data_IF_103728557864
#
_entry.id   IF_103728557864
#
_cell.length_a   1.000
_cell.length_b   1.000
_cell.length_c   1.000
_cell.angle_alpha   90.00
_cell.angle_beta   90.00
_cell.angle_gamma   90.00
#
_symmetry.space_group_name_H-M   'P 1'
#
loop_
_entity.id
_entity.type
_entity.pdbx_description
1 polymer ?
#
# COMPACT_ATOMS: atom_id res chain seq x y z
N UNK A 1 13.60 -49.03 -25.75
CA UNK A 1 14.91 -48.52 -26.04
C UNK A 1 15.26 -48.55 -27.36
N UNK A 2 14.63 -47.72 -27.84
CA UNK A 2 14.96 -47.75 -29.91
C UNK A 2 15.78 -46.39 -30.10
N UNK A 3 16.69 -46.97 -30.22
CA UNK A 3 17.91 -45.20 -30.61
C UNK A 3 17.61 -45.10 -32.23
N UNK A 4 17.57 -44.20 -32.67
CA UNK A 4 17.42 -43.76 -34.20
C UNK A 4 18.71 -42.58 -34.38
N UNK A 5 19.49 -43.39 -35.46
CA UNK A 5 20.61 -42.37 -35.60
C UNK A 5 20.30 -41.50 -36.68
N UNK A 6 20.65 -40.56 -36.44
CA UNK A 6 20.87 -39.00 -37.35
C UNK A 6 22.25 -39.17 -38.12
N UNK A 7 22.47 -39.28 -39.62
CA UNK A 7 23.55 -38.99 -40.64
C UNK A 7 23.87 -37.62 -40.57
N UNK A 8 25.14 -37.76 -40.64
CA UNK A 8 26.38 -36.81 -40.44
C UNK A 8 26.70 -35.95 -42.10
N UNK A 9 27.15 -34.87 -41.84
CA UNK A 9 27.20 -34.35 -42.88
C UNK A 9 26.48 -33.05 -43.90
N UNK A 10 26.92 -31.59 -43.43
CA UNK A 10 27.23 -30.49 -44.41
C UNK A 10 27.58 -29.31 -43.43
N UNK A 11 29.25 -29.18 -43.38
CA UNK A 11 29.79 -28.24 -42.64
C UNK A 11 29.48 -27.15 -44.22
N UNK A 12 28.74 -26.06 -44.26
CA UNK A 12 28.65 -24.87 -44.81
C UNK A 12 29.97 -23.97 -44.78
N UNK A 13 30.72 -23.71 -45.87
CA UNK A 13 32.27 -23.03 -45.79
C UNK A 13 31.45 -21.35 -45.43
N UNK A 14 32.10 -20.99 -44.77
CA UNK A 14 32.60 -19.27 -44.63
C UNK A 14 33.50 -18.55 -45.90
N UNK A 15 32.79 -17.69 -46.33
CA UNK A 15 33.88 -16.64 -47.44
C UNK A 15 34.53 -16.09 -46.80
N UNK A 16 36.08 -16.51 -46.56
CA UNK A 16 37.07 -15.11 -46.45
C UNK A 16 36.67 -13.70 -47.29
N UNK A 17 36.35 -12.99 -45.90
CA UNK A 17 36.17 -11.44 -46.80
C UNK A 17 37.84 -10.72 -46.72
N UNK A 18 38.36 -9.98 -47.71
CA UNK A 18 39.96 -9.35 -47.30
C UNK A 18 39.71 -7.68 -46.48
N UNK A 19 40.84 -8.08 -45.51
CA UNK A 19 41.19 -6.63 -44.78
C UNK A 19 41.45 -5.24 -45.72
N UNK A 20 40.74 -5.15 -46.17
CA UNK A 20 40.54 -3.56 -46.57
C UNK A 20 41.98 -2.10 -45.59
N UNK A 21 42.73 -1.93 -46.06
CA UNK A 21 43.79 -1.40 -45.33
C UNK A 21 43.03 0.61 -45.15
N UNK A 22 42.97 0.77 -44.01
CA UNK A 22 42.36 2.41 -43.58
C UNK A 22 43.97 3.05 -44.02
N UNK A 23 43.65 4.13 -45.54
CA UNK A 23 44.32 5.27 -45.33
C UNK A 23 43.59 6.48 -44.78
N UNK A 24 44.32 7.40 -43.64
CA UNK A 24 43.93 8.30 -43.09
C UNK A 24 44.68 9.66 -43.45
N UNK A 25 44.07 10.69 -44.11
CA UNK A 25 44.43 12.14 -45.06
C UNK A 25 43.96 12.85 -43.59
N UNK A 26 45.03 13.91 -43.06
CA UNK A 26 44.02 15.01 -42.07
C UNK A 26 43.58 16.48 -42.48
N UNK A 27 42.73 16.30 -42.09
CA UNK A 27 41.80 17.64 -42.55
C UNK A 27 41.28 18.46 -41.16
N UNK A 28 42.45 19.69 -40.84
CA UNK A 28 42.30 20.37 -39.80
C UNK A 28 41.40 21.82 -40.51
N UNK A 29 40.60 21.66 -39.78
CA UNK A 29 39.71 22.95 -39.50
C UNK A 29 38.93 22.72 -38.63
N UNK A 30 38.62 23.95 -37.39
CA UNK A 30 38.58 24.24 -36.18
C UNK A 30 36.68 24.55 -35.96
N UNK A 31 36.40 23.87 -35.47
CA UNK A 31 35.18 24.62 -34.82
C UNK A 31 35.39 24.56 -33.84
N UNK A 32 35.56 25.37 -32.72
CA UNK A 32 35.53 25.54 -31.71
C UNK A 32 34.12 25.48 -31.06
N UNK A 33 33.82 24.56 -30.93
CA UNK A 33 32.16 24.00 -29.98
C UNK A 33 32.44 24.34 -28.79
N UNK A 34 31.92 25.67 -28.00
CA UNK A 34 31.69 25.78 -26.70
C UNK A 34 30.59 24.88 -26.18
N UNK A 35 31.05 23.86 -25.84
CA UNK A 35 30.18 23.04 -25.34
C UNK A 35 29.71 24.02 -23.86
N UNK A 36 28.76 24.77 -23.63
CA UNK A 36 27.92 25.08 -22.53
C UNK A 36 27.64 23.81 -21.97
N UNK A 37 28.46 23.35 -20.78
CA UNK A 37 27.96 22.36 -20.23
C UNK A 37 26.28 22.58 -19.57
N UNK A 38 25.77 22.23 -20.84
CA UNK A 38 23.84 21.72 -19.97
C UNK A 38 24.69 20.43 -19.63
N UNK A 39 24.77 20.20 -18.17
CA UNK A 39 24.38 18.98 -17.89
C UNK A 39 22.95 18.77 -17.58
N UNK A 40 22.25 18.28 -18.79
CA UNK A 40 21.67 17.38 -19.20
C UNK A 40 21.58 16.26 -18.39
N UNK A 41 20.90 16.27 -17.09
CA UNK A 41 20.77 14.67 -15.94
C UNK A 41 20.93 13.59 -17.53
N UNK A 42 22.02 12.89 -18.09
CA UNK A 42 22.14 12.17 -18.84
C UNK A 42 23.36 11.46 -18.20
N UNK A 43 23.42 11.71 -17.11
CA UNK A 43 24.51 10.84 -16.64
C UNK A 43 24.02 10.10 -15.22
N UNK A 44 23.27 9.72 -15.11
CA UNK A 44 22.93 8.77 -14.00
C UNK A 44 21.94 7.59 -14.43
N UNK A 45 22.36 7.26 -16.11
CA UNK A 45 21.95 6.34 -16.71
C UNK A 45 21.99 5.14 -16.67
N UNK A 46 22.79 4.30 -15.48
CA UNK A 46 22.49 3.03 -14.64
C UNK A 46 22.04 3.12 -13.33
N UNK A 47 20.79 3.26 -12.60
CA UNK A 47 20.92 3.35 -11.65
C UNK A 47 19.35 3.44 -11.64
N UNK A 48 18.75 2.54 -10.45
CA UNK A 48 17.55 2.51 -10.24
C UNK A 48 17.31 3.80 -8.52
N UNK A 49 17.28 4.77 -9.74
CA UNK A 49 16.74 6.20 -9.14
C UNK A 49 15.38 6.57 -8.57
N UNK A 50 14.76 5.59 -8.63
CA UNK A 50 13.38 6.06 -8.33
C UNK A 50 13.52 5.33 -6.87
N UNK A 51 13.82 3.85 -6.90
CA UNK A 51 13.93 3.09 -5.61
C UNK A 51 15.00 4.17 -4.55
N UNK A 52 16.10 4.80 -5.27
CA UNK A 52 16.61 5.73 -3.77
C UNK A 52 15.82 6.49 -3.53
N UNK A 53 14.79 7.67 -4.57
CA UNK A 53 14.33 8.80 -3.79
C UNK A 53 13.29 8.19 -3.30
N UNK A 54 12.48 6.70 -3.16
CA UNK A 54 11.67 6.33 -2.91
C UNK A 54 12.22 6.09 -1.64
N UNK A 55 13.25 5.54 -0.76
CA UNK A 55 13.87 5.00 -0.02
C UNK A 55 14.05 6.63 1.25
N UNK A 56 14.17 8.01 0.33
CA UNK A 56 13.74 8.83 0.87
C UNK A 56 13.01 9.38 1.30
N UNK A 57 11.59 9.15 0.49
CA UNK A 57 10.44 9.65 0.78
C UNK A 57 9.64 9.59 2.39
N UNK A 58 10.06 10.73 2.80
CA UNK A 58 9.24 10.65 4.14
C UNK A 58 7.89 10.60 3.91
N UNK A 59 6.98 10.06 5.02
CA UNK A 59 5.44 9.60 4.96
C UNK A 59 5.42 9.70 6.56
N UNK A 60 4.47 10.85 6.30
CA UNK A 60 4.05 10.77 8.03
C UNK A 60 3.40 9.12 8.49
N UNK A 61 4.11 8.98 10.28
CA UNK A 61 3.34 7.74 10.50
C UNK A 61 1.86 7.87 10.55
N UNK A 62 0.89 8.60 10.56
CA UNK A 62 -0.12 9.16 10.65
C UNK A 62 -1.05 9.16 9.02
N UNK A 63 -0.35 9.01 8.43
CA UNK A 63 -0.23 8.86 7.07
C UNK A 63 -2.08 9.30 6.42
N UNK A 64 -2.88 10.33 6.62
CA UNK A 64 -4.60 10.08 6.99
C UNK A 64 -4.95 9.89 5.43
N UNK A 65 -4.51 10.20 4.78
CA UNK A 65 -5.06 10.48 3.02
C UNK A 65 -4.80 9.39 2.13
N UNK A 66 -5.68 8.86 0.96
CA UNK A 66 -5.66 8.17 0.12
C UNK A 66 -4.16 7.86 -0.19
N UNK A 67 -3.85 9.53 -0.87
CA UNK A 67 -2.63 10.03 -1.63
C UNK A 67 -0.81 9.40 -0.22
N UNK A 68 -1.14 9.59 0.79
CA UNK A 68 -0.06 9.06 1.67
C UNK A 68 -0.13 7.90 1.68
N UNK A 69 -1.40 7.11 1.82
CA UNK A 69 -1.54 5.83 2.03
C UNK A 69 -0.52 5.12 0.77
N UNK A 70 -1.23 5.50 -0.64
CA UNK A 70 -0.74 4.78 -1.93
C UNK A 70 0.66 4.70 -1.72
N UNK A 71 1.31 6.16 -1.50
CA UNK A 71 2.83 6.36 -1.60
C UNK A 71 3.24 5.19 -0.33
N UNK A 72 2.86 4.72 0.77
CA UNK A 72 3.21 3.83 2.07
C UNK A 72 3.25 2.80 0.90
N UNK A 73 2.32 2.23 0.34
CA UNK A 73 2.03 1.13 -0.02
C UNK A 73 3.47 0.66 -1.46
N UNK A 74 3.37 1.92 -2.62
CA UNK A 74 4.39 1.80 -3.16
C UNK A 74 5.62 1.90 -2.93
N UNK A 75 6.05 2.38 -1.79
CA UNK A 75 7.58 2.18 -0.74
C UNK A 75 7.69 1.15 -0.49
N UNK A 76 6.63 0.35 0.26
CA UNK A 76 6.89 -1.05 0.86
C UNK A 76 7.22 -1.60 -0.68
N UNK A 77 6.06 -1.80 -0.85
CA UNK A 77 6.23 -2.94 -2.34
C UNK A 77 7.67 -2.41 -3.13
N UNK A 78 7.97 -1.76 -3.74
CA UNK A 78 8.98 -1.19 -4.69
C UNK A 78 10.44 -1.13 -3.70
N UNK A 79 10.59 -1.43 -2.02
CA UNK A 79 11.77 -1.78 -1.86
C UNK A 79 11.63 -2.85 -1.12
N UNK A 80 10.57 -3.89 -1.24
CA UNK A 80 10.53 -5.57 -0.52
C UNK A 80 10.94 -6.00 -2.45
N UNK A 81 10.56 -5.18 -3.28
CA UNK A 81 10.89 -6.00 -4.75
C UNK A 81 12.68 -6.04 -4.70
N UNK A 82 12.98 -4.64 -4.46
CA UNK A 82 14.15 -4.36 -4.41
C UNK A 82 15.36 -4.87 -3.65
N UNK A 83 15.09 -5.39 -2.21
CA UNK A 83 15.99 -5.41 -1.06
C UNK A 83 15.82 -7.20 -1.13
N UNK A 84 14.58 -7.69 -0.97
CA UNK A 84 14.37 -8.89 -0.74
C UNK A 84 13.83 -9.96 -1.84
N UNK A 85 13.26 -9.60 -2.99
CA UNK A 85 13.16 -10.09 -4.12
C UNK A 85 14.56 -9.99 -5.21
N UNK A 86 15.60 -8.79 -4.58
CA UNK A 86 16.33 -8.54 -5.79
C UNK A 86 15.72 -8.45 -7.65
N UNK A 87 14.15 -7.89 -7.53
CA UNK A 87 13.55 -8.01 -8.89
C UNK A 87 13.78 -6.18 -8.92
N UNK A 88 14.82 -5.60 -9.06
CA UNK A 88 15.29 -4.04 -9.66
C UNK A 88 14.39 -3.51 -11.18
N UNK A 89 13.97 -4.33 -11.51
CA UNK A 89 13.23 -3.95 -12.53
C UNK A 89 11.67 -3.08 -12.00
N UNK A 90 11.08 -4.27 -11.66
CA UNK A 90 9.94 -4.11 -11.08
C UNK A 90 9.80 -2.95 -9.62
N UNK A 91 10.80 -3.18 -9.01
CA UNK A 91 11.44 -2.05 -7.95
C UNK A 91 11.29 -0.85 -8.23
N UNK A 92 11.97 -0.31 -9.64
CA UNK A 92 11.79 0.63 -10.10
C UNK A 92 10.53 1.47 -10.65
N UNK A 93 10.07 0.90 -11.52
CA UNK A 93 8.57 1.19 -12.17
C UNK A 93 7.25 1.07 -10.76
N UNK A 94 7.56 0.63 -10.16
CA UNK A 94 6.77 0.89 -8.52
C UNK A 94 7.11 2.23 -7.53
N UNK A 95 8.55 2.43 -7.98
CA UNK A 95 8.93 3.41 -7.32
C UNK A 95 8.87 4.74 -7.88
N UNK A 96 9.10 4.88 -9.01
CA UNK A 96 8.31 5.96 -10.58
C UNK A 96 6.99 6.07 -9.75
N UNK A 97 6.34 5.33 -9.69
CA UNK A 97 4.62 5.53 -9.43
C UNK A 97 4.78 6.19 -8.30
N UNK A 98 5.23 6.06 -7.03
CA UNK A 98 5.27 6.54 -5.84
C UNK A 98 6.03 7.98 -5.84
N UNK A 99 7.22 7.81 -5.98
CA UNK A 99 7.46 9.11 -6.62
C UNK A 99 6.41 10.35 -7.17
N UNK A 100 6.37 9.89 -7.89
CA UNK A 100 5.11 10.44 -8.58
C UNK A 100 4.13 10.97 -7.84
N UNK A 101 3.09 10.31 -7.14
CA UNK A 101 2.20 10.28 -6.38
C UNK A 101 2.91 11.39 -5.41
N UNK A 102 4.00 11.38 -4.61
CA UNK A 102 4.61 12.11 -3.55
C UNK A 102 5.45 13.94 -4.59
N UNK A 103 5.30 13.85 -5.35
CA UNK A 103 5.14 15.36 -6.48
C UNK A 103 3.77 15.52 -6.24
N UNK A 104 2.69 14.68 -5.98
CA UNK A 104 1.44 15.27 -6.43
C UNK A 104 0.90 15.01 -7.64
N UNK A 105 1.34 14.08 -8.41
CA UNK A 105 0.87 13.68 -9.72
C UNK A 105 -0.38 12.57 -9.48
N UNK A 106 -1.22 13.10 -10.49
CA UNK A 106 -2.57 11.55 -10.23
C UNK A 106 -2.03 10.76 -10.61
N UNK A 107 -3.00 9.28 -10.25
CA UNK A 107 -2.59 8.02 -9.95
C UNK A 107 -3.47 7.29 -10.91
N UNK A 108 -3.24 6.11 -11.12
CA UNK A 108 -4.06 5.50 -12.42
C UNK A 108 -3.94 4.20 -11.80
N UNK A 109 -4.60 2.96 -11.89
CA UNK A 109 -4.49 1.59 -11.91
C UNK A 109 -3.83 1.46 -12.85
N UNK A 110 -2.56 0.46 -12.90
CA UNK A 110 -2.60 -0.42 -13.95
C UNK A 110 -3.11 -0.55 -15.52
N UNK A 111 -2.53 -0.86 -16.40
CA UNK A 111 -3.24 -1.14 -18.04
C UNK A 111 -2.82 -2.47 -18.08
N UNK A 112 -3.60 -3.36 -18.22
CA UNK A 112 -3.16 -4.50 -18.92
C UNK A 112 -2.64 -4.71 -20.13
N UNK A 113 -3.19 -3.82 -21.02
CA UNK A 113 -2.88 -3.74 -22.27
C UNK A 113 -1.35 -2.41 -22.33
N UNK A 114 -0.84 -1.69 -21.78
CA UNK A 114 0.54 -1.30 -21.38
C UNK A 114 1.47 -2.61 -21.08
N UNK A 115 0.67 -3.28 -20.33
CA UNK A 115 1.61 -4.65 -19.59
C UNK A 115 1.74 -5.61 -20.73
N UNK A 116 1.55 -5.44 -21.69
CA UNK A 116 1.54 -6.96 -22.54
C UNK A 116 0.85 -8.36 -22.30
N UNK A 117 -0.72 -7.92 -21.64
CA UNK A 117 -0.78 -9.58 -21.17
C UNK A 117 -1.84 -9.94 -22.26
N UNK A 118 -1.38 -11.34 -22.77
CA UNK A 118 -2.26 -11.89 -23.77
C UNK A 118 -3.78 -12.01 -23.19
N UNK A 119 -4.73 -12.26 -24.32
CA UNK A 119 -5.74 -12.28 -24.34
C UNK A 119 -6.23 -13.79 -23.40
N UNK A 120 -7.15 -14.00 -22.43
CA UNK A 120 -7.41 -14.97 -21.21
C UNK A 120 -7.97 -15.02 -20.15
N UNK A 121 -8.28 -15.62 -19.20
CA UNK A 121 -9.12 -15.74 -17.97
C UNK A 121 -8.25 -14.40 -17.45
N UNK A 122 -6.81 -14.60 -16.85
CA UNK A 122 -6.97 -13.65 -16.21
C UNK A 122 -6.63 -12.09 -16.76
N UNK A 123 -6.64 -11.99 -18.05
CA UNK A 123 -6.89 -10.27 -18.53
C UNK A 123 -7.97 -10.34 -18.41
N UNK A 124 -9.25 -11.01 -18.21
CA UNK A 124 -10.61 -10.70 -18.60
C UNK A 124 -10.73 -10.44 -17.01
N UNK A 125 -10.17 -11.10 -16.27
CA UNK A 125 -10.12 -10.90 -14.28
C UNK A 125 -9.82 -9.36 -14.34
N UNK A 126 -8.30 -9.16 -14.80
CA UNK A 126 -7.82 -7.61 -14.38
C UNK A 126 -8.28 -6.35 -15.21
N UNK A 127 -9.29 -6.71 -16.37
CA UNK A 127 -10.20 -5.55 -17.22
C UNK A 127 -11.06 -4.93 -16.09
N UNK A 128 -11.96 -6.33 -15.83
CA UNK A 128 -12.99 -6.10 -14.65
C UNK A 128 -12.47 -5.09 -12.89
N UNK A 129 -11.45 -5.67 -12.54
CA UNK A 129 -10.82 -5.21 -11.75
C UNK A 129 -10.58 -3.60 -11.56
N UNK A 130 -9.61 -3.77 -12.90
CA UNK A 130 -9.85 -2.25 -12.44
C UNK A 130 -11.15 -1.27 -13.31
N UNK A 131 -12.06 -1.80 -13.86
CA UNK A 131 -12.94 -0.87 -13.85
C UNK A 131 -14.09 -1.06 -12.60
N UNK A 132 -13.67 -1.81 -11.88
CA UNK A 132 -14.12 -1.72 -10.52
C UNK A 132 -13.68 -0.44 -9.37
N UNK A 133 -12.05 -0.74 -9.37
CA UNK A 133 -11.02 -0.18 -8.51
C UNK A 133 -11.59 1.73 -9.30
N UNK A 134 -11.34 1.67 -10.52
CA UNK A 134 -11.89 3.27 -11.17
C UNK A 134 -12.91 3.51 -10.77
N UNK A 135 -13.95 3.24 -10.42
CA UNK A 135 -15.59 3.50 -9.82
C UNK A 135 -15.30 4.00 -8.51
N UNK A 136 -14.35 3.27 -7.69
CA UNK A 136 -14.10 3.23 -6.47
C UNK A 136 -13.36 4.85 -6.30
N UNK A 137 -11.56 4.82 -7.04
CA UNK A 137 -11.53 6.02 -7.15
C UNK A 137 -11.27 7.28 -7.63
N UNK A 138 -13.02 7.33 -8.45
CA UNK A 138 -13.51 8.22 -9.09
C UNK A 138 -14.74 8.58 -8.07
N UNK A 139 -15.69 8.13 -6.79
CA UNK A 139 -16.08 8.16 -6.31
C UNK A 139 -16.08 8.69 -4.69
N UNK A 140 -16.73 8.03 -3.23
CA UNK A 140 -16.45 8.88 -2.08
C UNK A 140 -15.20 7.54 -1.80
N UNK A 141 -14.58 6.12 -2.60
CA UNK A 141 -13.77 5.40 -2.26
C UNK A 141 -12.38 5.88 -1.21
N UNK A 142 -12.50 6.83 -1.86
CA UNK A 142 -10.64 7.39 -1.46
C UNK A 142 -11.02 7.98 0.03
N UNK A 143 -11.87 8.80 0.41
CA UNK A 143 -12.59 10.00 1.30
C UNK A 143 -13.43 8.82 2.41
N UNK A 144 -14.08 8.25 2.26
CA UNK A 144 -14.60 6.83 3.11
C UNK A 144 -13.86 6.00 3.40
N UNK A 145 -12.96 5.71 2.66
CA UNK A 145 -11.75 4.16 2.70
C UNK A 145 -10.42 4.51 2.52
N UNK A 146 -9.79 5.64 2.55
CA UNK A 146 -8.69 6.30 1.80
C UNK A 146 -7.17 4.98 1.95
N UNK A 147 -7.36 4.14 2.80
CA UNK A 147 -6.22 3.33 3.72
C UNK A 147 -6.43 1.76 2.22
N UNK A 148 -7.77 1.56 2.47
CA UNK A 148 -8.18 0.48 1.63
C UNK A 148 -8.55 0.63 0.24
N UNK A 149 -9.01 2.01 0.03
CA UNK A 149 -8.76 2.01 -1.82
C UNK A 149 -6.97 2.32 -2.00
N UNK A 150 -6.25 3.00 -1.36
CA UNK A 150 -4.78 3.21 -1.79
C UNK A 150 -4.21 1.31 -1.93
N UNK A 151 -4.70 0.35 -0.58
CA UNK A 151 -4.62 -0.69 -0.60
C UNK A 151 -4.60 -1.38 -2.02
N UNK A 152 -5.74 -1.14 -2.25
CA UNK A 152 -6.86 -2.00 -3.65
C UNK A 152 -5.79 -1.36 -4.77
N UNK A 153 -5.41 -0.15 -5.05
CA UNK A 153 -4.62 0.44 -6.15
C UNK A 153 -3.33 -0.69 -5.39
N UNK A 154 -2.75 -0.22 -4.79
CA UNK A 154 -0.90 -1.63 -5.01
C UNK A 154 -1.22 -2.83 -5.22
N UNK A 155 -2.78 -3.46 -4.50
CA UNK A 155 -2.73 -5.00 -4.83
C UNK A 155 -3.37 -5.34 -6.42
N UNK A 156 -3.88 -4.12 -6.87
CA UNK A 156 -4.20 -4.70 -8.31
C UNK A 156 -2.94 -4.09 -9.17
N UNK A 157 -2.06 -3.50 -8.93
CA UNK A 157 -1.07 -3.17 -9.67
C UNK A 157 -0.03 -4.04 -9.54
N UNK A 158 0.05 -4.81 -8.43
CA UNK A 158 1.02 -5.96 -8.07
C UNK A 158 0.38 -7.08 -9.13
N UNK A 159 -1.20 -7.27 -8.77
CA UNK A 159 -1.17 -8.55 -9.63
C UNK A 159 -1.92 -8.29 -11.06
N UNK A 160 -1.51 -7.55 -11.29
CA UNK A 160 -0.93 -7.03 -12.92
C UNK A 160 0.37 -7.78 -13.41
N UNK A 161 1.46 -6.78 -12.31
CA UNK A 161 2.59 -7.91 -12.89
C UNK A 161 3.10 -8.88 -12.64
N UNK A 162 2.65 -9.74 -11.29
CA UNK A 162 2.47 -11.08 -11.23
C UNK A 162 2.18 -12.06 -12.59
N UNK A 163 1.27 -11.33 -13.03
CA UNK A 163 0.34 -12.00 -14.19
C UNK A 163 1.05 -11.90 -15.52
N UNK A 164 1.91 -10.60 -15.73
CA UNK A 164 2.84 -10.49 -16.79
C UNK A 164 3.88 -11.24 -16.80
N UNK A 165 4.37 -11.45 -15.27
CA UNK A 165 5.78 -12.79 -15.09
C UNK A 165 5.59 -13.78 -15.23
N UNK A 166 4.10 -14.17 -14.92
CA UNK A 166 3.50 -15.18 -15.07
C UNK A 166 4.42 -16.69 -14.94
N UNK A 167 5.03 -16.60 -13.95
CA UNK A 167 5.81 -17.65 -13.48
C UNK A 167 5.13 -17.98 -11.46
N UNK A 168 4.79 -16.88 -11.17
CA UNK A 168 4.48 -17.76 -9.55
C UNK A 168 3.05 -17.51 -8.97
N UNK A 169 2.26 -18.30 -9.63
CA UNK A 169 0.64 -19.02 -9.42
C UNK A 169 0.01 -18.95 -7.82
N UNK A 170 1.25 -18.22 -6.66
CA UNK A 170 0.96 -18.47 -5.57
C UNK A 170 1.01 -17.01 -5.40
N UNK A 171 1.78 -15.80 -6.08
CA UNK A 171 1.75 -14.45 -6.28
C UNK A 171 0.86 -14.10 -6.78
N UNK A 172 0.56 -14.16 -7.97
CA UNK A 172 -0.60 -13.96 -9.04
C UNK A 172 -1.92 -14.06 -7.73
N UNK A 173 -2.07 -15.29 -6.85
CA UNK A 173 -3.29 -15.60 -5.97
C UNK A 173 -3.20 -14.38 -4.79
N UNK A 174 -2.03 -14.31 -4.73
CA UNK A 174 -2.12 -13.12 -3.24
C UNK A 174 -2.13 -11.78 -3.22
N UNK A 175 -1.78 -11.19 -4.24
CA UNK A 175 -2.05 -9.66 -4.77
C UNK A 175 -3.34 -9.68 -5.09
N UNK A 176 -4.09 -10.89 -6.05
CA UNK A 176 -5.36 -10.93 -6.11
C UNK A 176 -6.08 -11.19 -4.72
N UNK A 177 -5.86 -11.98 -4.27
CA UNK A 177 -7.06 -11.44 -2.92
C UNK A 177 -6.31 -10.29 -2.16
N UNK A 178 -5.27 -10.09 -2.02
CA UNK A 178 -5.14 -8.79 -1.27
C UNK A 178 -6.18 -7.28 -1.99
N UNK A 179 -5.95 -7.01 -3.06
CA UNK A 179 -7.13 -6.54 -3.83
C UNK A 179 -8.56 -6.87 -3.47
N UNK A 180 -8.94 -7.65 -3.74
CA UNK A 180 -10.22 -8.30 -3.65
C UNK A 180 -10.69 -8.60 -1.77
N UNK A 181 -9.70 -8.54 -0.46
CA UNK A 181 -10.18 -8.23 0.38
C UNK A 181 -10.28 -6.73 0.75
N UNK A 182 -9.37 -5.43 0.50
CA UNK A 182 -9.39 -4.50 -0.29
C UNK A 182 -11.09 -3.48 -0.63
N UNK A 183 -11.53 -4.08 -1.74
CA UNK A 183 -12.79 -3.88 -2.28
C UNK A 183 -13.75 -4.08 -1.49
N UNK A 184 -13.36 -5.48 -0.67
CA UNK A 184 -14.62 -5.94 0.41
C UNK A 184 -14.66 -4.77 1.32
N UNK A 185 -13.61 -4.49 2.06
CA UNK A 185 -13.87 -3.62 3.15
C UNK A 185 -13.87 -2.04 2.60
N UNK A 186 -13.93 -1.72 1.34
CA UNK A 186 -14.77 -0.55 0.93
C UNK A 186 -15.75 -0.68 0.94
N UNK A 187 -16.34 -1.60 0.04
CA UNK A 187 -17.72 -1.94 0.07
C UNK A 187 -18.93 -1.70 1.26
N UNK A 188 -18.12 -2.57 2.36
CA UNK A 188 -18.49 -2.38 3.64
C UNK A 188 -18.83 -1.08 3.81
N UNK A 189 -17.57 -0.23 3.49
CA UNK A 189 -17.74 1.15 4.30
C UNK A 189 -18.97 1.83 3.47
N UNK A 190 -18.64 2.12 2.50
CA UNK A 190 -19.85 2.03 1.89
C UNK A 190 -21.31 2.10 2.20
N UNK A 191 -21.35 0.45 2.60
CA UNK A 191 -22.73 -0.15 2.85
C UNK A 191 -23.13 0.64 4.71
N UNK A 192 -22.32 1.40 4.56
CA UNK A 192 -21.99 1.65 6.60
C UNK A 192 -22.35 0.90 7.54
N UNK A 193 -22.22 -0.22 7.28
CA UNK A 193 -21.41 -1.55 7.87
C UNK A 193 -20.40 -1.36 8.84
N UNK A 194 -20.75 -2.00 9.88
CA UNK A 194 -19.17 -1.65 10.89
C UNK A 194 -19.19 -3.74 10.78
N UNK A 195 -18.00 -3.74 10.83
CA UNK A 195 -17.54 -5.57 11.23
C UNK A 195 -17.49 -5.78 12.05
N UNK A 196 -18.06 -7.24 12.45
CA UNK A 196 -18.45 -7.89 13.45
C UNK A 196 -17.74 -7.65 14.56
N UNK A 197 -18.22 -6.81 15.83
CA UNK A 197 -17.22 -6.25 16.63
C UNK A 197 -17.63 -7.13 17.92
N UNK A 198 -16.50 -7.35 18.59
CA UNK A 198 -16.74 -8.60 19.24
C UNK A 198 -16.67 -8.53 20.84
N UNK A 199 -16.12 -7.34 20.68
CA UNK A 199 -15.77 -6.30 22.60
C UNK A 199 -15.59 -5.07 21.87
N UNK A 200 -15.78 -4.26 22.86
CA UNK A 200 -15.55 -2.32 22.36
C UNK A 200 -15.20 -1.71 24.03
N UNK A 201 -14.25 -0.65 24.08
CA UNK A 201 -14.14 -0.08 24.77
C UNK A 201 -13.97 1.17 24.74
N UNK A 202 -14.43 2.14 25.90
CA UNK A 202 -14.02 3.61 25.70
C UNK A 202 -12.98 4.26 26.66
N UNK A 203 -12.14 4.92 26.18
CA UNK A 203 -10.99 5.53 27.05
C UNK A 203 -10.76 6.84 26.74
N UNK A 204 -10.94 7.64 28.21
CA UNK A 204 -11.65 9.29 28.00
C UNK A 204 -10.02 10.01 28.47
N UNK A 205 -9.97 11.09 28.17
CA UNK A 205 -8.75 12.12 27.91
C UNK A 205 -9.17 13.14 28.78
N UNK A 206 -7.97 13.99 29.24
CA UNK A 206 -8.26 15.63 29.58
C UNK A 206 -8.28 16.16 29.04
N UNK A 207 -8.72 17.38 29.16
CA UNK A 207 -8.79 18.83 28.19
C UNK A 207 -7.49 18.76 27.39
N UNK A 208 -7.17 19.17 26.12
CA UNK A 208 -5.80 19.38 25.57
C UNK A 208 -4.50 18.20 25.87
N UNK A 209 -5.14 17.05 26.56
CA UNK A 209 -4.20 15.84 26.46
C UNK A 209 -4.46 14.69 25.47
N UNK A 210 -3.25 14.00 25.59
CA UNK A 210 -3.16 12.25 24.70
C UNK A 210 -2.34 11.96 26.26
N UNK A 211 -2.54 11.52 27.19
CA UNK A 211 -1.58 10.51 28.27
C UNK A 211 -3.01 9.75 28.43
N UNK A 212 -2.49 8.58 29.00
CA UNK A 212 -3.97 7.67 29.76
C UNK A 212 -3.86 8.12 30.80
N UNK A 213 -5.28 8.16 31.53
CA UNK A 213 -5.26 8.12 33.19
C UNK A 213 -5.50 6.67 33.31
N UNK A 214 -4.91 6.42 34.84
CA UNK A 214 -5.33 5.52 35.62
C UNK A 214 -6.44 4.37 34.88
N UNK A 215 -7.68 5.47 34.56
CA UNK A 215 -9.04 4.88 34.30
C UNK A 215 -8.92 4.09 33.29
N UNK A 216 -8.40 4.95 32.02
CA UNK A 216 -7.86 4.42 30.68
C UNK A 216 -7.52 3.25 30.60
N UNK A 217 -5.94 2.64 31.67
CA UNK A 217 -5.29 2.26 31.82
C UNK A 217 -6.25 0.55 32.06
N UNK A 218 -7.06 0.85 33.07
CA UNK A 218 -7.29 -0.36 33.74
C UNK A 218 -9.21 -0.94 33.03
N UNK A 219 -9.58 0.32 31.56
CA UNK A 219 -10.14 -0.32 30.75
C UNK A 219 -9.74 -1.22 29.55
N UNK A 220 -8.50 -0.70 29.18
CA UNK A 220 -8.05 -1.61 28.28
C UNK A 220 -7.33 -2.70 28.87
N UNK A 221 -7.01 -2.70 29.83
CA UNK A 221 -6.43 -4.53 30.51
C UNK A 221 -8.16 -5.25 30.59
N UNK A 222 -9.27 -4.71 30.82
CA UNK A 222 -10.23 -5.34 31.28
C UNK A 222 -10.72 -5.80 29.48
N UNK A 223 -10.52 -4.92 28.69
CA UNK A 223 -10.37 -4.96 27.13
C UNK A 223 -10.40 -6.38 27.14
N UNK A 224 -9.01 -6.22 27.16
CA UNK A 224 -7.63 -8.24 26.69
C UNK A 224 -8.37 -9.28 27.26
N UNK A 225 -8.79 -8.63 28.41
CA UNK A 225 -9.13 -10.42 29.70
C UNK A 225 -10.88 -10.32 28.97
N UNK A 226 -11.54 -9.95 28.43
CA UNK A 226 -12.44 -9.77 27.39
C UNK A 226 -12.50 -10.59 26.29
N UNK A 227 -11.10 -10.80 25.48
CA UNK A 227 -11.02 -11.37 24.25
C UNK A 227 -10.53 -12.93 24.82
N UNK A 228 -11.47 -13.95 24.20
CA UNK A 228 -11.03 -15.44 24.82
C UNK A 228 -10.17 -16.08 23.48
N UNK A 229 -9.54 -14.85 22.69
CA UNK A 229 -8.57 -15.81 21.54
C UNK A 229 -8.32 -14.41 20.94
N UNK A 230 -7.35 -14.29 21.54
CA UNK A 230 -6.80 -12.27 21.05
C UNK A 230 -5.96 -12.44 19.89
N UNK A 231 -5.51 -13.84 18.94
CA UNK A 231 -5.18 -14.05 17.95
C UNK A 231 -6.15 -14.28 16.54
N UNK A 232 -7.23 -14.63 17.38
CA UNK A 232 -8.60 -14.35 15.90
C UNK A 232 -8.76 -12.72 16.16
N UNK A 233 -8.28 -11.98 16.53
CA UNK A 233 -9.46 -10.55 16.52
C UNK A 233 -8.06 -9.62 16.11
N UNK A 234 -8.20 -8.38 15.53
CA UNK A 234 -7.63 -7.00 15.54
C UNK A 234 -8.51 -6.05 15.64
N UNK A 235 -7.73 -4.84 16.56
CA UNK A 235 -7.91 -3.98 17.18
C UNK A 235 -8.03 -2.83 16.20
N UNK A 236 -9.51 -2.20 16.08
CA UNK A 236 -9.76 -1.27 15.67
C UNK A 236 -9.50 0.25 16.65
N UNK A 237 -8.79 1.75 16.32
CA UNK A 237 -8.18 2.19 17.79
C UNK A 237 -8.70 3.54 17.10
N UNK A 238 -9.71 4.39 17.35
CA UNK A 238 -10.65 5.46 16.83
C UNK A 238 -10.17 6.74 17.89
N UNK A 239 -9.42 7.77 17.41
CA UNK A 239 -9.68 8.82 18.23
C UNK A 239 -10.24 9.60 17.95
N UNK A 240 -11.07 10.89 19.26
CA UNK A 240 -11.98 11.71 19.23
C UNK A 240 -11.39 12.99 19.70
N UNK A 241 -11.66 13.98 18.94
CA UNK A 241 -12.02 15.59 20.33
C UNK A 241 -12.81 16.25 20.29
N UNK A 242 -13.04 16.99 21.10
CA UNK A 242 -14.36 18.04 20.94
C UNK A 242 -14.25 18.85 20.33
N UNK A 243 -15.01 20.04 20.05
CA UNK A 243 -14.95 21.20 19.31
C UNK A 243 -14.76 22.31 19.73
N UNK A 244 -13.87 22.07 20.85
CA UNK A 244 -13.06 23.54 21.30
C UNK A 244 -12.06 24.16 20.64
N UNK A 245 -11.42 23.44 19.71
CA UNK A 245 -10.26 23.94 19.21
C UNK A 245 -10.53 23.92 17.61
N UNK A 246 -9.88 24.72 16.86
CA UNK A 246 -9.29 24.26 15.34
C UNK A 246 -9.62 22.36 14.99
N UNK A 247 -10.36 22.55 14.49
CA UNK A 247 -10.76 20.90 13.57
C UNK A 247 -9.38 20.49 13.23
N UNK A 248 -8.19 21.20 12.50
CA UNK A 248 -7.25 20.29 11.99
C UNK A 248 -6.05 20.06 13.57
N UNK A 249 -6.29 20.86 14.49
CA UNK A 249 -5.67 20.16 15.60
C UNK A 249 -6.20 19.42 16.55
N UNK A 250 -7.85 18.97 16.45
CA UNK A 250 -9.04 18.24 17.29
C UNK A 250 -8.36 17.13 16.45
N UNK A 251 -7.84 17.11 14.90
CA UNK A 251 -7.62 15.61 14.03
C UNK A 251 -6.37 15.18 14.74
N UNK A 252 -5.32 16.18 15.10
CA UNK A 252 -4.23 15.61 15.60
C UNK A 252 -4.18 15.63 16.72
N UNK A 253 -4.43 16.54 17.79
CA UNK A 253 -4.79 15.86 19.24
C UNK A 253 -5.64 14.12 19.01
N UNK A 254 -6.12 13.80 18.16
CA UNK A 254 -7.17 12.32 18.23
C UNK A 254 -5.99 11.34 18.02
N UNK A 255 -5.42 11.67 16.89
CA UNK A 255 -4.58 10.92 16.20
C UNK A 255 -3.65 10.72 17.61
N UNK A 256 -2.91 11.25 18.42
CA UNK A 256 -2.07 11.32 19.22
C UNK A 256 -2.44 10.55 20.17
N UNK A 257 -3.82 10.64 20.74
CA UNK A 257 -4.66 9.97 21.52
C UNK A 257 -5.01 8.46 20.80
N UNK A 258 -5.05 8.22 19.85
CA UNK A 258 -5.11 6.82 19.36
C UNK A 258 -3.57 6.08 19.52
N UNK A 259 -2.49 6.19 19.07
CA UNK A 259 -1.03 5.85 18.90
C UNK A 259 -1.30 5.82 21.07
N UNK A 260 -1.42 6.40 21.47
CA UNK A 260 -1.10 6.46 23.40
C UNK A 260 -1.80 5.29 23.68
N UNK A 261 -2.93 4.97 23.09
CA UNK A 261 -3.78 4.08 23.24
C UNK A 261 -3.59 2.72 22.44
N UNK A 262 -2.64 2.64 21.17
CA UNK A 262 -2.09 1.54 20.69
C UNK A 262 -0.46 0.96 21.40
N UNK A 263 0.28 1.75 21.84
CA UNK A 263 1.33 1.61 22.45
C UNK A 263 0.79 1.22 23.73
N UNK A 264 -0.26 1.44 24.39
CA UNK A 264 -0.60 0.87 25.86
C UNK A 264 -0.95 -0.54 25.70
N UNK A 265 -1.53 -0.88 24.58
CA UNK A 265 -2.21 -2.46 24.19
C UNK A 265 -1.14 -3.19 24.12
N UNK A 266 0.14 -2.26 23.00
CA UNK A 266 0.99 -3.18 22.73
C UNK A 266 1.96 -3.60 24.31
N UNK A 267 2.71 -2.52 24.67
CA UNK A 267 2.85 -3.00 26.43
C UNK A 267 2.06 -3.89 27.46
N UNK A 268 0.93 -4.17 26.99
CA UNK A 268 -0.09 -5.13 27.28
C UNK A 268 0.18 -6.55 26.89
N UNK A 269 0.91 -6.73 25.75
CA UNK A 269 0.96 -7.97 25.33
C UNK A 269 0.68 -8.05 23.59
N UNK A 270 -0.29 -8.01 23.66
CA UNK A 270 -0.89 -7.58 21.90
C UNK A 270 0.10 -7.39 20.49
N UNK A 271 0.11 -8.05 19.95
CA UNK A 271 1.07 -7.88 18.87
C UNK A 271 0.78 -6.54 17.42
N UNK A 272 1.59 -5.79 16.97
CA UNK A 272 1.21 -4.80 16.32
C UNK A 272 0.55 -5.28 15.15
N UNK A 273 0.85 -6.43 15.00
CA UNK A 273 -0.03 -6.78 13.73
C UNK A 273 -1.31 -7.25 14.17
N UNK A 274 -2.07 -7.34 14.89
CA UNK A 274 -3.51 -7.64 16.16
C UNK A 274 -3.92 -6.24 15.72
N UNK A 275 -3.34 -4.94 16.23
CA UNK A 275 -3.33 -3.33 16.33
C UNK A 275 -3.78 -2.91 14.67
N UNK A 276 -5.25 -3.06 13.85
CA UNK A 276 -5.36 -2.31 13.10
C UNK A 276 -5.09 -0.91 12.64
N UNK A 277 -3.84 -0.37 13.00
CA UNK A 277 -3.35 1.03 12.55
C UNK A 277 -3.72 1.51 11.52
N UNK A 278 -4.74 1.09 10.88
CA UNK A 278 -5.37 1.65 9.94
C UNK A 278 -6.73 2.24 10.03
N UNK A 279 -7.27 1.47 10.89
CA UNK A 279 -8.08 2.11 12.00
C UNK A 279 -7.95 3.03 13.01
N UNK A 280 -6.51 3.07 13.44
CA UNK A 280 -6.30 4.59 13.50
C UNK A 280 -6.70 5.51 13.28
N UNK A 281 -7.74 6.04 13.45
CA UNK A 281 -8.07 7.28 12.26
C UNK A 281 -8.16 8.20 14.02
N UNK A 282 -7.57 9.60 13.55
CA UNK A 282 -7.88 10.92 14.47
C UNK A 282 -9.62 11.32 13.97
N UNK A 283 -10.45 11.02 14.05
CA UNK A 283 -11.61 11.60 13.49
C UNK A 283 -12.18 12.95 14.18
N UNK A 284 -11.31 13.45 14.68
CA UNK A 284 -11.20 15.01 15.14
C UNK A 284 -12.59 15.29 15.84
N UNK A 285 -13.06 15.88 15.31
CA UNK A 285 -14.52 16.59 16.26
C UNK A 285 -15.53 16.46 15.10
N UNK A 286 -15.34 15.22 14.34
CA UNK A 286 -16.01 14.86 13.07
C UNK A 286 -17.17 13.88 13.13
N UNK A 287 -17.37 13.09 14.17
CA UNK A 287 -18.08 12.05 15.00
C UNK A 287 -18.18 12.08 16.55
N UNK A 288 -19.05 13.56 17.24
CA UNK A 288 -19.13 13.28 18.84
C UNK A 288 -20.09 12.30 19.19
N UNK A 289 -19.48 12.25 20.26
CA UNK A 289 -20.61 11.55 21.16
C UNK A 289 -21.47 12.14 21.92
N UNK A 290 -21.37 13.26 21.89
CA UNK A 290 -22.41 14.61 22.85
C UNK A 290 -22.25 15.54 21.30
N UNK A 291 -23.38 15.51 21.07
CA UNK A 291 -23.87 16.75 20.05
C UNK A 291 -23.12 18.36 20.33
N UNK A 292 -22.08 19.36 19.73
CA UNK A 292 -21.91 20.40 20.58
C UNK A 292 -21.50 21.35 19.23
N UNK A 293 -21.78 22.50 19.39
CA UNK A 293 -21.26 23.47 18.46
C UNK A 293 -19.84 23.86 18.67
N UNK A 294 -19.58 24.65 17.93
CA UNK A 294 -18.16 24.74 17.50
C UNK A 294 -17.95 25.85 18.75
N UNK A 295 -16.10 25.40 19.44
CA UNK A 295 -15.74 26.03 20.52
C UNK A 295 -16.19 25.74 22.07
N UNK A 296 -16.96 24.25 21.94
CA UNK A 296 -17.60 23.87 23.20
C UNK A 296 -16.53 23.00 23.45
N UNK A 297 -16.35 22.76 24.67
CA UNK A 297 -15.42 21.70 25.56
C UNK A 297 -16.69 20.57 25.76
N UNK A 298 -16.60 19.69 25.67
CA UNK A 298 -17.15 17.82 25.96
C UNK A 298 -16.46 17.24 26.34
N UNK A 299 -16.17 16.55 28.05
CA UNK A 299 -15.50 15.64 28.07
C UNK A 299 -15.76 14.09 27.40
N UNK A 300 -17.26 13.71 27.22
CA UNK A 300 -17.38 12.53 26.50
C UNK A 300 -17.07 12.77 24.97
N UNK A 301 -16.45 13.85 24.79
CA UNK A 301 -16.20 14.05 22.79
C UNK A 301 -14.43 13.70 22.97
N UNK A 302 -13.89 13.93 24.28
CA UNK A 302 -12.20 13.47 24.47
C UNK A 302 -12.37 11.67 24.43
N UNK A 303 -12.28 10.94 23.11
CA UNK A 303 -12.53 9.40 23.90
C UNK A 303 -11.66 9.13 22.61
N UNK A 304 -10.96 7.66 23.04
CA UNK A 304 -10.80 6.98 22.04
C UNK A 304 -11.33 5.61 22.00
N UNK A 305 -12.03 5.30 21.03
CA UNK A 305 -12.61 3.49 21.13
C UNK A 305 -12.32 2.81 20.45
N UNK A 306 -11.67 1.79 21.13
CA UNK A 306 -11.08 -0.12 20.81
C UNK A 306 -12.12 -0.62 20.43
N UNK A 307 -12.79 -1.02 18.94
CA UNK A 307 -13.29 -2.30 18.99
C UNK A 307 -12.42 -3.46 18.60
N UNK A 308 -12.55 -4.62 19.43
CA UNK A 308 -12.03 -5.61 18.39
C UNK A 308 -12.44 -6.16 17.29
N UNK A 309 -12.57 -6.65 16.68
CA UNK A 309 -13.21 -7.22 15.63
C UNK A 309 -12.66 -8.69 15.23
N UNK A 310 -13.80 -9.52 14.80
CA UNK A 310 -13.05 -10.87 14.66
C UNK A 310 -11.96 -10.48 12.79
N UNK A 311 -10.91 -11.17 13.39
CA UNK A 311 -9.64 -11.20 12.04
C UNK A 311 -10.27 -11.49 10.75
N UNK A 312 -11.09 -10.53 10.32
CA UNK A 312 -10.90 -11.26 8.21
C UNK A 312 -9.05 -11.32 8.47
N UNK A 313 -8.77 -12.11 7.42
CA UNK A 313 -6.88 -12.43 7.06
C UNK A 313 -6.16 -11.33 7.62
N UNK A 314 -5.14 -11.43 8.34
CA UNK A 314 -4.07 -10.21 8.59
C UNK A 314 -4.07 -8.89 7.46
N UNK A 315 -3.62 -7.84 7.86
CA UNK A 315 -2.98 -7.01 6.84
C UNK A 315 -1.69 -7.90 6.01
N UNK A 316 -1.76 -8.22 5.22
CA UNK A 316 -0.41 -8.98 4.46
C UNK A 316 0.17 -7.57 3.75
N UNK A 317 1.74 -7.88 3.70
CA UNK A 317 2.30 -6.89 3.10
C UNK A 317 2.02 -7.18 1.44
N UNK A 318 1.85 -6.31 0.69
CA UNK A 318 1.65 -6.37 -0.45
C UNK A 318 2.37 -7.47 -1.43
N UNK A 319 2.38 -8.65 -1.44
CA UNK A 319 3.15 -9.61 -2.01
C UNK A 319 3.42 -10.86 -1.11
N UNK A 320 2.94 -10.60 0.19
CA UNK A 320 3.44 -12.13 1.25
C UNK A 320 1.82 -13.10 1.38
N UNK A 321 1.99 -13.74 0.78
CA UNK A 321 1.04 -15.18 1.41
C UNK A 321 2.55 -16.06 0.72
N UNK A 322 2.77 -16.60 1.93
CA UNK A 322 3.18 -18.09 1.79
C UNK A 322 1.91 -19.24 1.61
N UNK A 323 1.59 -20.19 1.02
CA UNK A 323 0.62 -20.79 0.45
C UNK A 323 0.67 -21.83 2.01
N UNK A 324 -0.90 -21.16 1.86
CA UNK A 324 -1.56 -21.41 2.53
C UNK A 324 -2.82 -20.98 2.84
N UNK A 325 -4.10 -21.70 2.74
CA UNK A 325 -5.39 -21.35 2.68
C UNK A 325 -5.69 -20.66 1.79
N UNK A 326 -6.53 -21.58 0.59
CA UNK A 326 -7.30 -21.50 -0.20
C UNK A 326 -8.82 -21.23 -0.07
N UNK A 327 -9.13 -19.79 0.33
CA UNK A 327 -10.47 -19.43 0.08
C UNK A 327 -11.81 -19.27 -0.17
N UNK A 328 -12.25 -20.45 -1.09
CA UNK A 328 -13.19 -20.60 -1.65
C UNK A 328 -14.15 -19.31 -2.57
N UNK A 329 -13.76 -19.41 -3.99
CA UNK A 329 -14.36 -18.52 -4.68
C UNK A 329 -15.67 -18.23 -4.41
N UNK A 330 -16.47 -17.18 -3.76
CA UNK A 330 -17.67 -16.92 -4.14
C UNK A 330 -17.89 -16.43 -5.52
N UNK A 331 -19.67 -17.02 -5.91
CA UNK A 331 -19.59 -16.28 -7.68
C UNK A 331 -19.88 -14.86 -7.40
N UNK A 332 -19.80 -13.56 -7.05
CA UNK A 332 -19.48 -12.43 -7.28
C UNK A 332 -18.43 -11.64 -8.05
N UNK A 333 -17.96 -12.95 -8.66
CA UNK A 333 -16.62 -12.20 -10.46
C UNK A 333 -16.62 -13.20 -11.60
#
# INVERSE_FOLDING_TARGET
MARVRLPASLAQRRPTMPLNTMSLTPVAAGVAVVCLGLASPAHSQWGFGAVDAMRSVDISADAPTFREQAIRYYKQFSLFEADEMADWYDAEYFAEKGVALAHGEPIAPETVEDQGIEPGLERTRLERARAALIRVLETDGPAIAPKASAYALVSYDCWVEQVQEGHQAAHIQACRSQFRDAMTVIAAYDAGATPDVVAETVVYFGFDQATLTSDAQDALRALETQLDDPDAVSLRVIGHADRAGPADYNRDLSERRAVAVAEALTDMGLRVDQIDTLAMAGAGETAPAVETGDGVREPRNRRVVVQAVWREAADHPVAMASAGDVVLESDLW
#
